data_IF_023753231622
#
_entry.id   IF_023753231622
#
_cell.length_a   1.000
_cell.length_b   1.000
_cell.length_c   1.000
_cell.angle_alpha   90.00
_cell.angle_beta   90.00
_cell.angle_gamma   90.00
#
_symmetry.space_group_name_H-M   'P 1'
#
loop_
_entity.id
_entity.type
_entity.pdbx_description
1 polymer ?
#
# COMPACT_ATOMS: atom_id res chain seq x y z
N UNK A 1 11.62 9.63 14.18
CA UNK A 1 10.73 9.53 13.27
C UNK A 1 10.90 9.56 12.00
N UNK A 2 11.79 9.86 11.62
CA UNK A 2 12.67 9.88 10.20
C UNK A 2 12.50 7.97 9.19
N UNK A 3 12.14 7.28 10.05
CA UNK A 3 12.36 5.81 9.23
C UNK A 3 11.37 5.01 9.07
N UNK A 4 10.37 6.23 8.49
CA UNK A 4 9.03 6.05 8.53
C UNK A 4 8.73 6.55 7.11
N UNK A 5 8.65 6.10 5.98
CA UNK A 5 7.87 6.87 4.68
C UNK A 5 6.70 7.55 4.84
N UNK A 6 6.15 8.72 4.29
CA UNK A 6 5.22 9.94 4.35
C UNK A 6 3.80 8.99 4.33
N UNK A 7 3.68 8.10 3.54
CA UNK A 7 2.73 7.05 2.95
C UNK A 7 2.18 6.03 3.74
N UNK A 8 3.29 5.68 4.55
CA UNK A 8 2.86 4.73 5.94
C UNK A 8 2.89 5.38 7.13
N UNK A 9 3.13 6.49 7.15
CA UNK A 9 2.78 7.21 8.63
C UNK A 9 1.12 7.28 8.64
N UNK A 10 1.11 7.22 10.18
CA UNK A 10 -0.92 6.92 10.48
C UNK A 10 -1.20 8.23 10.13
N UNK A 11 -2.26 7.69 9.84
CA UNK A 11 -3.03 8.89 9.56
C UNK A 11 -3.85 9.64 10.83
N UNK A 12 -4.72 10.81 10.86
CA UNK A 12 -5.29 11.45 12.22
C UNK A 12 -6.35 9.93 13.02
N UNK A 13 -7.32 9.60 11.40
CA UNK A 13 -8.22 8.56 11.43
C UNK A 13 -7.75 7.19 11.96
N UNK A 14 -6.31 6.99 11.93
CA UNK A 14 -5.89 5.69 12.32
C UNK A 14 -5.35 5.91 13.86
N UNK A 15 -4.98 7.37 14.29
CA UNK A 15 -4.74 7.76 15.21
C UNK A 15 -6.01 7.36 16.26
N UNK A 16 -6.84 7.79 16.34
CA UNK A 16 -8.46 8.16 16.83
C UNK A 16 -9.15 6.94 16.88
N UNK A 17 -9.64 6.15 15.93
CA UNK A 17 -10.24 4.99 15.59
C UNK A 17 -9.61 3.85 15.65
N UNK A 18 -10.02 3.01 16.56
CA UNK A 18 -10.04 1.46 16.42
C UNK A 18 -9.72 0.65 15.23
N UNK A 19 -8.63 0.43 14.18
CA UNK A 19 -9.09 -0.53 12.89
C UNK A 19 -8.23 -1.59 12.83
N UNK A 20 -8.49 -2.76 11.89
CA UNK A 20 -7.71 -3.81 11.80
C UNK A 20 -6.08 -3.45 11.39
N UNK A 21 -5.20 -3.37 11.92
CA UNK A 21 -3.86 -3.74 11.99
C UNK A 21 -3.38 -3.53 10.56
N UNK A 22 -4.37 -4.15 9.15
CA UNK A 22 -3.83 -4.76 8.13
C UNK A 22 -3.92 -3.32 7.24
N UNK A 23 -4.88 -2.49 7.46
CA UNK A 23 -4.95 -0.87 7.02
C UNK A 23 -3.44 0.01 6.96
N UNK A 24 -2.47 -0.28 8.50
CA UNK A 24 -1.59 0.16 8.10
C UNK A 24 -0.33 0.08 7.43
N UNK A 25 -0.61 -1.11 6.19
CA UNK A 25 0.01 -2.04 5.28
C UNK A 25 -0.27 -1.05 3.74
N UNK A 26 -1.80 -0.10 3.81
CA UNK A 26 -1.66 0.13 2.78
C UNK A 26 -1.41 1.88 2.59
N UNK A 27 -0.51 1.82 2.01
CA UNK A 27 -0.09 2.68 1.50
C UNK A 27 -0.76 4.37 0.77
N UNK A 28 -1.87 4.00 0.57
CA UNK A 28 -2.88 5.47 0.64
C UNK A 28 -3.58 5.62 1.37
N UNK A 29 -2.79 7.14 1.62
CA UNK A 29 -3.79 7.37 3.04
C UNK A 29 -5.08 7.89 3.48
N UNK A 30 -5.78 8.26 1.97
CA UNK A 30 -7.07 8.61 1.81
C UNK A 30 -8.04 7.37 1.95
N UNK A 31 -7.82 6.69 1.27
CA UNK A 31 -8.24 5.05 1.52
C UNK A 31 -8.37 4.52 2.80
N UNK A 32 -7.01 4.49 3.41
CA UNK A 32 -6.88 4.25 4.94
C UNK A 32 -7.83 4.78 5.97
N UNK A 33 -7.95 6.25 5.38
CA UNK A 33 -9.33 7.38 5.88
C UNK A 33 -10.65 6.67 5.88
N UNK A 34 -11.05 6.38 4.70
CA UNK A 34 -12.21 5.81 4.49
C UNK A 34 -12.08 4.45 5.34
N UNK A 35 -11.44 3.61 4.85
CA UNK A 35 -11.81 2.56 5.42
C UNK A 35 -11.85 2.26 7.20
N UNK A 36 -11.09 3.22 7.83
CA UNK A 36 -11.22 3.23 9.09
C UNK A 36 -12.47 3.71 9.45
N UNK A 37 -13.35 5.04 8.52
CA UNK A 37 -14.54 5.13 9.15
C UNK A 37 -15.70 4.26 8.50
N UNK A 38 -15.65 3.60 7.88
CA UNK A 38 -16.43 2.78 6.76
C UNK A 38 -16.22 1.55 6.98
N UNK A 39 -15.82 0.96 8.25
CA UNK A 39 -15.60 -0.43 9.15
C UNK A 39 -16.90 -1.23 9.63
N UNK A 40 -17.14 -2.48 8.97
CA UNK A 40 -18.40 -3.15 8.94
C UNK A 40 -19.46 -2.57 8.12
N UNK A 41 -19.10 -1.71 7.06
CA UNK A 41 -20.00 -1.38 6.32
C UNK A 41 -20.46 -2.69 4.98
N UNK A 42 -19.40 -3.04 4.92
CA UNK A 42 -19.52 -3.64 3.78
C UNK A 42 -18.52 -5.29 3.70
N UNK A 43 -19.21 -6.10 3.97
CA UNK A 43 -18.05 -7.58 4.64
C UNK A 43 -17.54 -8.07 3.40
N UNK A 44 -17.59 -7.53 2.40
CA UNK A 44 -16.05 -7.91 1.17
C UNK A 44 -14.92 -7.32 1.78
N UNK A 45 -15.05 -6.16 2.22
CA UNK A 45 -13.88 -5.83 2.58
C UNK A 45 -13.00 -6.99 4.21
N UNK A 46 -11.90 -7.36 2.94
CA UNK A 46 -10.74 -8.54 3.82
C UNK A 46 -9.58 -8.51 3.20
N UNK A 47 -8.51 -8.08 4.47
CA UNK A 47 -7.19 -8.79 4.45
C UNK A 47 -6.98 -9.53 3.11
N UNK A 48 -7.40 -10.71 2.74
CA UNK A 48 -7.15 -11.40 1.34
C UNK A 48 -7.28 -10.54 0.08
N UNK A 49 -8.61 -9.67 0.05
CA UNK A 49 -8.66 -8.47 -0.82
C UNK A 49 -7.84 -7.53 -1.44
N UNK A 50 -7.30 -7.17 0.00
CA UNK A 50 -5.98 -6.45 -0.10
C UNK A 50 -5.16 -6.50 -0.75
N UNK A 51 -4.52 -7.37 0.08
CA UNK A 51 -3.37 -7.92 -0.21
C UNK A 51 -3.58 -8.81 -1.86
N UNK A 52 -4.37 -9.17 -2.26
CA UNK A 52 -4.17 -10.08 -3.96
C UNK A 52 -4.34 -9.16 -4.52
N UNK A 53 -4.41 -7.11 -4.32
CA UNK A 53 -5.37 -6.10 -5.19
C UNK A 53 -4.13 -5.25 -5.55
N UNK A 54 -3.39 -4.86 -3.92
CA UNK A 54 -2.09 -3.88 -4.12
C UNK A 54 -0.94 -4.60 -4.75
N UNK A 55 -0.52 -3.95 -5.59
CA UNK A 55 1.15 -3.75 -6.71
C UNK A 55 2.06 -2.35 -6.04
N UNK A 56 3.13 -3.17 -6.09
CA UNK A 56 4.21 -1.90 -6.05
C UNK A 56 4.68 -2.60 -7.30
N UNK A 57 4.47 -1.28 -8.30
CA UNK A 57 5.02 -0.97 -9.57
C UNK A 57 5.89 -0.12 -10.15
N UNK A 58 7.34 -1.05 -10.05
CA UNK A 58 8.77 -0.52 -9.94
C UNK A 58 8.82 0.43 -11.60
N UNK A 59 9.36 1.32 -11.57
CA UNK A 59 9.69 2.12 -12.59
C UNK A 59 10.67 1.40 -13.55
N UNK A 60 10.38 1.55 -15.33
CA UNK A 60 11.19 0.50 -16.00
C UNK A 60 12.46 0.61 -15.88
N UNK A 61 13.13 -0.47 -16.55
CA UNK A 61 14.37 -1.00 -16.02
C UNK A 61 14.71 -1.24 -14.71
N UNK A 62 14.12 -0.57 -13.58
CA UNK A 62 14.59 -1.16 -12.42
C UNK A 62 13.37 -2.71 -11.93
N UNK A 63 14.26 -3.60 -11.00
CA UNK A 63 14.41 -4.44 -10.11
C UNK A 63 14.44 -4.59 -8.92
N UNK A 64 13.32 -5.61 -8.47
CA UNK A 64 13.09 -5.62 -6.94
C UNK A 64 14.83 -6.02 -6.40
N UNK A 65 15.35 -6.85 -7.07
CA UNK A 65 16.36 -7.74 -6.53
C UNK A 65 17.43 -7.15 -7.60
N UNK A 66 18.65 -6.98 -6.48
CA UNK A 66 20.10 -6.68 -7.96
C UNK A 66 21.02 -8.26 -7.28
N UNK A 67 21.42 -8.38 -8.09
CA UNK A 67 23.03 -9.84 -7.31
C UNK A 67 24.29 -9.12 -7.52
N UNK A 68 24.91 -8.74 -5.88
CA UNK A 68 26.12 -8.66 -5.51
C UNK A 68 27.15 -9.04 -6.67
N UNK A 69 28.37 -7.73 -6.71
CA UNK A 69 29.70 -8.93 -7.46
C UNK A 69 29.76 -10.12 -7.09
N UNK A 70 29.56 -10.52 -5.52
CA UNK A 70 30.16 -12.10 -4.84
C UNK A 70 28.93 -13.34 -5.34
N UNK A 71 28.23 -12.60 -5.87
CA UNK A 71 26.57 -13.71 -6.48
C UNK A 71 25.26 -14.01 -5.74
N UNK A 72 25.44 -12.98 -4.45
CA UNK A 72 24.36 -13.04 -3.61
C UNK A 72 23.21 -12.19 -4.11
N UNK A 73 22.18 -12.60 -4.03
CA UNK A 73 20.88 -11.69 -4.22
C UNK A 73 20.52 -10.58 -3.26
N UNK A 74 20.07 -10.17 -3.35
CA UNK A 74 20.24 -8.53 -2.31
C UNK A 74 18.80 -8.09 -2.40
N UNK A 75 18.07 -6.78 -1.71
CA UNK A 75 17.15 -6.10 -2.19
C UNK A 75 17.67 -4.59 -2.74
N UNK A 76 17.20 -4.33 -3.74
CA UNK A 76 17.74 -3.22 -5.01
C UNK A 76 17.93 -1.64 -3.74
N UNK A 77 18.99 -1.02 -3.11
CA UNK A 77 18.70 0.26 -2.31
C UNK A 77 17.87 0.94 -2.96
N UNK A 78 17.39 0.83 -3.81
CA UNK A 78 16.50 1.88 -4.23
C UNK A 78 14.98 1.68 -4.19
N UNK A 79 14.95 -0.15 -4.12
CA UNK A 79 13.61 -0.26 -3.34
C UNK A 79 13.06 0.41 -2.37
N UNK A 80 13.52 1.06 -1.23
CA UNK A 80 12.87 1.53 -0.52
C UNK A 80 12.68 2.91 -0.76
N UNK A 81 12.94 3.49 -2.03
CA UNK A 81 12.85 4.90 -2.68
C UNK A 81 11.49 4.89 -3.36
N UNK A 82 11.06 3.54 -3.54
CA UNK A 82 10.28 3.19 -4.86
C UNK A 82 9.07 2.99 -4.02
N UNK A 83 9.29 2.02 -3.10
CA UNK A 83 7.93 1.89 -2.03
C UNK A 83 7.35 2.87 -1.57
N UNK A 84 8.41 4.26 -0.86
CA UNK A 84 8.03 5.44 -0.42
C UNK A 84 7.38 6.49 -1.28
N UNK A 85 7.27 6.16 -2.55
CA UNK A 85 6.74 6.69 -3.59
C UNK A 85 5.33 6.43 -3.76
N UNK A 86 4.23 6.93 -3.39
CA UNK A 86 2.47 6.66 -3.64
C UNK A 86 2.26 6.23 -5.20
N UNK A 87 2.72 7.16 -5.91
CA UNK A 87 3.20 6.76 -7.38
C UNK A 87 3.29 5.25 -8.06
N UNK A 88 4.16 4.95 -7.13
CA UNK A 88 4.50 3.71 -7.66
C UNK A 88 3.58 2.44 -7.07
N UNK A 89 2.46 2.64 -6.36
CA UNK A 89 1.47 1.39 -5.96
C UNK A 89 0.48 1.73 -6.55
N UNK A 90 -0.56 0.49 -6.70
CA UNK A 90 -1.77 0.58 -7.25
C UNK A 90 -2.75 -0.43 -6.65
N UNK A 91 -3.63 -0.49 -6.97
CA UNK A 91 -4.75 -1.24 -6.22
C UNK A 91 -5.45 -2.03 -7.53
N UNK A 92 -5.28 -3.34 -7.99
CA UNK A 92 -5.74 -3.88 -9.12
C UNK A 92 -6.97 -4.72 -8.83
N UNK A 93 -7.29 -5.74 -10.30
CA UNK A 93 -8.41 -6.50 -9.87
C UNK A 93 -7.68 -7.70 -8.74
N UNK A 94 -8.67 -7.79 -7.45
CA UNK A 94 -9.87 -7.84 -7.93
C UNK A 94 -10.68 -6.88 -6.84
N UNK A 95 -9.66 -5.78 -6.45
CA UNK A 95 -10.09 -4.53 -5.76
C UNK A 95 -11.43 -3.84 -6.65
N UNK A 96 -10.89 -3.47 -7.56
CA UNK A 96 -11.91 -1.87 -8.42
C UNK A 96 -12.82 -2.82 -9.17
N UNK A 97 -12.69 -4.22 -9.43
CA UNK A 97 -14.17 -4.73 -10.21
C UNK A 97 -15.16 -4.64 -8.65
N UNK A 98 -15.50 -5.01 -7.19
CA UNK A 98 -15.46 -4.63 -6.09
C UNK A 98 -16.18 -3.45 -5.46
N UNK A 99 -14.79 -2.14 -5.56
CA UNK A 99 -15.00 -0.98 -5.27
C UNK A 99 -14.36 -0.14 -6.23
N UNK A 100 -15.53 0.07 -7.20
CA UNK A 100 -15.00 0.81 -8.47
C UNK A 100 -15.54 2.69 -7.86
N UNK A 101 -15.91 2.84 -7.29
CA UNK A 101 -16.51 4.06 -6.45
C UNK A 101 -15.29 4.42 -5.47
N UNK A 102 -14.34 3.77 -4.86
CA UNK A 102 -13.18 3.80 -4.13
C UNK A 102 -12.16 3.82 -4.55
N UNK A 103 -12.10 4.12 -6.04
CA UNK A 103 -10.64 4.52 -7.33
C UNK A 103 -10.21 6.20 -6.91
N UNK A 104 -11.37 6.81 -6.28
CA UNK A 104 -10.88 8.08 -6.09
C UNK A 104 -10.03 8.15 -5.01
N UNK A 105 -10.27 7.76 -3.73
CA UNK A 105 -9.26 7.24 -3.05
C UNK A 105 -7.21 6.94 -3.19
N UNK A 106 -7.49 6.39 -4.50
CA UNK A 106 -5.61 6.03 -4.95
C UNK A 106 -4.91 6.69 -5.77
N UNK A 107 -5.53 8.22 -5.57
CA UNK A 107 -4.57 9.66 -6.26
C UNK A 107 -3.85 9.76 -5.35
#
# INVERSE_FOLDING_TARGET
MADVPAIMRPTQAQITIPHPKCLDFIPFPALRNYLCFNQHKDARHSVDLYLRSMRLVLPPGKTLMIKTERGDVELNPEFEIFASDLRNWSMDSPWWENFPHLRQFLC
#
